data_IF_795007807245
#
_entry.id   IF_795007807245
#
_cell.length_a   1.000
_cell.length_b   1.000
_cell.length_c   1.000
_cell.angle_alpha   90.00
_cell.angle_beta   90.00
_cell.angle_gamma   90.00
#
_symmetry.space_group_name_H-M   'P 1'
#
loop_
_entity.id
_entity.type
_entity.pdbx_description
1 polymer ?
#
# COMPACT_ATOMS: atom_id res chain seq x y z
N UNK A 1 -32.32 -40.57 21.87
CA UNK A 1 -31.38 -41.95 20.93
C UNK A 1 -32.71 -42.42 21.08
N UNK A 2 -32.92 -43.40 19.74
CA UNK A 2 -34.05 -43.83 19.56
C UNK A 2 -34.28 -45.17 20.58
N UNK A 3 -35.74 -45.32 20.45
CA UNK A 3 -35.92 -46.00 21.98
C UNK A 3 -35.67 -48.07 21.99
N UNK A 4 -35.04 -48.09 22.93
CA UNK A 4 -34.45 -49.02 22.66
C UNK A 4 -35.42 -49.88 22.18
N UNK A 5 -35.07 -51.21 22.22
CA UNK A 5 -36.31 -52.50 21.28
C UNK A 5 -36.39 -53.33 22.32
N UNK A 6 -35.96 -53.61 24.12
CA UNK A 6 -36.01 -54.01 24.73
C UNK A 6 -36.76 -53.13 25.56
N UNK A 7 -37.00 -51.89 25.65
CA UNK A 7 -38.06 -50.92 26.27
C UNK A 7 -39.60 -50.93 25.49
N UNK A 8 -39.56 -51.46 24.30
CA UNK A 8 -40.90 -51.17 23.63
C UNK A 8 -41.60 -52.97 23.86
N UNK A 9 -41.03 -53.76 24.00
CA UNK A 9 -41.09 -55.22 24.33
C UNK A 9 -41.75 -55.33 25.82
N UNK A 10 -41.01 -54.09 26.65
CA UNK A 10 -41.86 -54.54 28.36
C UNK A 10 -43.16 -53.52 28.19
N UNK A 11 -42.88 -52.76 27.09
CA UNK A 11 -44.38 -51.77 27.58
C UNK A 11 -45.58 -52.46 26.74
N UNK A 12 -45.40 -53.58 25.96
CA UNK A 12 -46.23 -55.00 25.77
C UNK A 12 -47.06 -55.29 27.49
N UNK A 13 -46.34 -55.62 27.86
CA UNK A 13 -46.14 -56.92 29.31
C UNK A 13 -46.69 -55.54 30.49
N UNK A 14 -47.39 -54.22 29.97
CA UNK A 14 -48.16 -53.50 30.75
C UNK A 14 -49.44 -53.49 30.43
N UNK A 15 -50.38 -52.48 31.50
CA UNK A 15 -51.35 -52.33 31.45
C UNK A 15 -52.06 -51.63 30.11
N UNK A 16 -52.62 -51.00 29.03
CA UNK A 16 -53.19 -50.35 28.35
C UNK A 16 -53.23 -49.07 29.11
N UNK A 17 -53.20 -48.76 30.23
CA UNK A 17 -53.62 -47.41 30.86
C UNK A 17 -52.18 -47.10 31.07
N UNK A 18 -51.66 -47.38 31.78
CA UNK A 18 -50.16 -47.62 32.24
C UNK A 18 -49.23 -47.30 30.91
N UNK A 19 -49.66 -48.23 29.52
CA UNK A 19 -48.90 -48.13 28.72
C UNK A 19 -48.90 -46.88 28.05
N UNK A 20 -50.50 -46.07 27.83
CA UNK A 20 -50.62 -44.85 27.29
C UNK A 20 -49.67 -43.80 27.84
N UNK A 21 -49.91 -43.76 29.46
CA UNK A 21 -49.29 -42.75 30.06
C UNK A 21 -48.05 -42.77 29.72
N UNK A 22 -47.14 -43.75 29.51
CA UNK A 22 -45.59 -44.14 29.19
C UNK A 22 -45.61 -43.32 28.04
N UNK A 23 -46.22 -43.61 27.15
CA UNK A 23 -46.27 -43.36 25.38
C UNK A 23 -46.28 -41.60 25.40
N UNK A 24 -47.03 -40.97 26.48
CA UNK A 24 -47.20 -39.61 26.45
C UNK A 24 -46.33 -38.99 26.95
N UNK A 25 -45.52 -39.85 27.87
CA UNK A 25 -44.57 -39.37 28.76
C UNK A 25 -43.25 -39.32 27.84
N UNK A 26 -43.14 -40.12 26.97
CA UNK A 26 -41.81 -40.57 25.96
C UNK A 26 -41.92 -39.65 24.49
N UNK A 27 -43.16 -39.49 24.43
CA UNK A 27 -43.61 -38.32 23.58
C UNK A 27 -42.49 -36.66 24.29
N UNK A 28 -43.45 -36.27 25.42
CA UNK A 28 -43.44 -35.32 26.03
C UNK A 28 -41.70 -35.23 26.25
N UNK A 29 -40.92 -35.90 26.64
CA UNK A 29 -39.41 -35.82 27.02
C UNK A 29 -39.36 -35.83 25.87
N UNK A 30 -39.05 -36.45 24.46
CA UNK A 30 -38.31 -36.32 23.13
C UNK A 30 -38.93 -34.69 22.74
N UNK A 31 -39.84 -34.21 22.48
CA UNK A 31 -40.21 -32.88 22.51
C UNK A 31 -38.69 -32.10 22.79
N UNK A 32 -39.22 -32.07 24.60
CA UNK A 32 -38.28 -31.21 25.44
C UNK A 32 -36.67 -31.56 25.03
N UNK A 33 -36.52 -32.66 24.33
CA UNK A 33 -34.86 -32.67 24.64
C UNK A 33 -34.72 -32.12 22.83
N UNK A 34 -35.71 -32.27 21.63
CA UNK A 34 -35.16 -31.93 20.32
C UNK A 34 -35.12 -30.49 20.67
N UNK A 35 -36.09 -29.56 21.95
CA UNK A 35 -35.80 -28.22 21.70
C UNK A 35 -34.79 -27.76 22.74
N UNK A 36 -34.38 -28.47 23.44
CA UNK A 36 -33.07 -28.24 24.22
C UNK A 36 -31.80 -28.13 23.24
N UNK A 37 -32.31 -29.36 22.48
CA UNK A 37 -30.92 -29.42 22.07
C UNK A 37 -30.83 -28.43 20.90
N UNK A 38 -31.42 -27.93 20.38
CA UNK A 38 -31.99 -26.52 19.35
C UNK A 38 -31.56 -25.27 19.91
N UNK A 39 -31.92 -25.34 21.27
CA UNK A 39 -31.39 -23.73 22.23
C UNK A 39 -29.77 -24.01 21.81
N UNK A 40 -29.52 -25.55 22.74
CA UNK A 40 -27.98 -25.05 22.41
C UNK A 40 -26.89 -24.78 21.81
N UNK A 41 -27.74 -25.57 20.72
CA UNK A 41 -26.71 -25.39 19.04
C UNK A 41 -27.17 -23.89 18.63
N UNK A 42 -28.37 -22.94 18.97
CA UNK A 42 -28.47 -21.88 18.83
C UNK A 42 -27.97 -20.80 19.50
N UNK A 43 -27.49 -21.48 20.64
CA UNK A 43 -26.61 -20.33 21.53
C UNK A 43 -25.14 -20.75 21.01
N UNK A 44 -24.78 -21.44 20.81
CA UNK A 44 -23.47 -21.96 20.37
C UNK A 44 -23.27 -21.04 19.18
N UNK A 45 -23.77 -20.98 18.14
CA UNK A 45 -23.99 -20.72 17.01
C UNK A 45 -23.89 -18.98 17.41
N UNK A 46 -24.85 -18.43 18.30
CA UNK A 46 -24.70 -16.64 18.53
C UNK A 46 -23.43 -16.64 19.30
N UNK A 47 -22.74 -17.50 20.29
CA UNK A 47 -21.31 -17.22 20.80
C UNK A 47 -20.41 -16.80 19.69
N UNK A 48 -20.15 -18.03 18.40
CA UNK A 48 -19.33 -18.22 17.36
C UNK A 48 -19.55 -17.11 16.82
N UNK A 49 -20.97 -16.33 16.53
CA UNK A 49 -21.07 -15.02 15.95
C UNK A 49 -20.52 -13.80 16.66
N UNK A 50 -21.18 -13.69 17.71
CA UNK A 50 -20.26 -12.84 18.48
C UNK A 50 -18.59 -12.71 18.35
N UNK A 51 -17.99 -14.06 18.93
CA UNK A 51 -16.86 -13.53 18.70
C UNK A 51 -16.35 -13.23 17.25
N UNK A 52 -16.67 -13.67 16.41
CA UNK A 52 -16.83 -13.19 15.19
C UNK A 52 -16.56 -11.99 14.60
N UNK A 53 -17.66 -11.42 14.83
CA UNK A 53 -18.53 -9.77 15.19
C UNK A 53 -17.11 -8.99 15.78
N UNK A 54 -16.67 -9.41 17.14
CA UNK A 54 -15.86 -8.92 17.36
C UNK A 54 -14.07 -9.02 16.94
N UNK A 55 -13.79 -10.15 16.15
CA UNK A 55 -12.62 -10.31 15.42
C UNK A 55 -12.73 -9.14 14.03
N UNK A 56 -14.22 -9.42 13.68
CA UNK A 56 -13.86 -8.14 12.19
C UNK A 56 -13.88 -6.71 13.04
N UNK A 57 -14.31 -6.49 13.82
CA UNK A 57 -14.39 -4.95 14.15
C UNK A 57 -12.45 -4.76 14.93
N UNK A 58 -12.08 -5.84 15.45
CA UNK A 58 -10.37 -5.89 15.84
C UNK A 58 -9.57 -5.66 14.41
N UNK A 59 -10.25 -6.08 13.58
CA UNK A 59 -9.06 -6.13 11.97
C UNK A 59 -9.92 -4.75 11.44
N UNK A 60 -10.99 -4.64 11.21
CA UNK A 60 -11.36 -2.82 10.71
C UNK A 60 -10.67 -2.19 11.76
N UNK A 61 -10.46 -1.79 12.65
CA UNK A 61 -9.37 -1.23 13.42
C UNK A 61 -8.02 -1.51 13.27
N UNK A 62 -7.33 -2.33 13.01
CA UNK A 62 -5.81 -2.55 12.29
C UNK A 62 -6.15 -2.31 11.19
N UNK A 63 -7.44 -2.20 10.40
CA UNK A 63 -6.96 -1.90 8.57
C UNK A 63 -6.81 -0.35 8.98
N UNK A 64 -7.61 0.47 9.73
CA UNK A 64 -7.88 1.70 9.89
C UNK A 64 -6.45 2.49 10.32
N UNK A 65 -5.70 1.70 10.86
CA UNK A 65 -4.27 1.74 11.92
C UNK A 65 -2.82 2.09 10.52
N UNK A 66 -3.37 1.05 9.89
CA UNK A 66 -2.36 0.74 8.79
C UNK A 66 -2.76 1.59 7.10
N UNK A 67 -3.60 2.10 7.12
CA UNK A 67 -4.31 3.12 6.07
C UNK A 67 -3.58 4.49 6.95
N UNK A 68 -3.32 4.75 8.13
CA UNK A 68 -3.03 6.02 8.37
C UNK A 68 -1.31 6.12 8.39
N UNK A 69 -0.37 5.16 8.75
CA UNK A 69 0.94 4.46 8.55
C UNK A 69 0.84 5.03 6.73
N UNK A 70 -0.03 4.30 6.13
CA UNK A 70 0.50 4.51 4.54
C UNK A 70 0.73 5.92 4.24
N UNK A 71 -0.56 6.37 4.89
CA UNK A 71 -0.68 7.78 4.36
C UNK A 71 0.40 9.00 4.81
N UNK A 72 0.85 8.49 6.04
CA UNK A 72 1.95 9.15 6.87
C UNK A 72 2.89 8.88 5.70
N UNK A 73 3.38 7.58 5.46
CA UNK A 73 4.59 6.97 4.57
C UNK A 73 4.52 7.62 2.94
N UNK A 74 3.51 7.88 2.27
CA UNK A 74 3.22 8.40 1.41
C UNK A 74 3.50 9.67 1.23
N UNK A 75 2.93 10.82 2.29
CA UNK A 75 3.61 12.06 2.68
C UNK A 75 4.92 12.07 2.34
N UNK A 76 5.76 11.86 3.26
CA UNK A 76 7.24 11.35 3.55
C UNK A 76 7.52 11.05 2.67
N UNK A 77 7.96 10.16 1.87
CA UNK A 77 7.98 9.99 0.27
C UNK A 77 7.89 11.21 -0.69
N UNK A 78 7.09 12.19 -0.70
CA UNK A 78 6.98 13.28 -1.44
C UNK A 78 7.71 13.77 -0.88
N UNK A 79 7.63 14.21 0.10
CA UNK A 79 8.47 15.24 0.48
C UNK A 79 9.95 15.19 0.28
N UNK A 80 10.31 13.66 0.28
CA UNK A 80 11.73 13.45 0.59
C UNK A 80 12.03 14.06 -1.29
N UNK A 81 10.83 13.39 -2.26
CA UNK A 81 10.63 13.13 -4.30
C UNK A 81 11.43 15.07 -3.61
N UNK A 82 10.51 15.75 -3.73
CA UNK A 82 10.86 17.56 -3.31
C UNK A 82 12.65 17.63 -3.25
N UNK A 83 12.78 17.40 -2.22
CA UNK A 83 14.26 17.62 -1.50
C UNK A 83 15.54 17.01 -2.26
N UNK A 84 15.70 15.55 -2.61
CA UNK A 84 16.32 15.09 -3.56
C UNK A 84 16.21 15.85 -5.25
N UNK A 85 15.04 16.33 -5.64
CA UNK A 85 14.57 17.30 -6.87
C UNK A 85 15.27 18.23 -7.08
N UNK A 86 15.06 19.14 -5.70
CA UNK A 86 15.92 20.23 -5.25
C UNK A 86 17.54 20.38 -5.04
N UNK A 87 18.10 19.18 -4.57
CA UNK A 87 19.53 18.86 -4.17
C UNK A 87 20.05 18.64 -5.98
N UNK A 88 19.35 17.49 -6.44
CA UNK A 88 19.92 16.83 -8.28
C UNK A 88 19.64 18.90 -9.01
N UNK A 89 18.93 19.56 -8.49
CA UNK A 89 19.03 20.96 -9.57
C UNK A 89 19.71 21.96 -9.29
N UNK A 90 19.81 21.91 -7.75
CA UNK A 90 21.17 23.00 -7.20
C UNK A 90 22.62 22.36 -7.56
N UNK A 91 22.38 20.93 -7.68
CA UNK A 91 23.95 20.03 -7.99
C UNK A 91 24.54 20.08 -9.55
N UNK A 92 23.20 20.44 -10.47
CA UNK A 92 23.11 20.12 -11.79
C UNK A 92 23.41 21.89 -12.20
N UNK A 93 23.34 22.73 -11.29
CA UNK A 93 23.56 24.11 -11.77
C UNK A 93 24.90 24.42 -11.20
N UNK A 94 25.29 23.69 -10.23
CA UNK A 94 27.29 23.76 -9.02
C UNK A 94 27.75 23.58 -10.27
N UNK A 95 27.67 22.22 -10.62
CA UNK A 95 28.36 21.70 -11.84
C UNK A 95 28.63 22.09 -13.44
N UNK A 96 27.84 22.55 -13.69
CA UNK A 96 27.77 23.35 -15.34
C UNK A 96 28.40 24.53 -14.97
N UNK A 97 27.82 25.17 -13.46
CA UNK A 97 28.53 26.93 -13.24
C UNK A 97 30.50 26.38 -12.91
N UNK A 98 30.98 25.03 -12.74
CA UNK A 98 32.41 24.75 -12.33
C UNK A 98 32.68 24.28 -13.98
N UNK A 99 31.75 23.90 -14.84
CA UNK A 99 32.48 23.01 -16.47
C UNK A 99 32.70 24.69 -16.93
N UNK A 100 31.76 25.76 -16.55
CA UNK A 100 31.50 27.22 -17.27
C UNK A 100 33.23 27.71 -16.89
N UNK A 101 33.75 27.51 -15.74
CA UNK A 101 34.99 28.18 -15.05
C UNK A 101 35.81 27.65 -15.71
N UNK A 102 35.91 26.55 -15.86
CA UNK A 102 37.07 25.48 -16.57
C UNK A 102 36.76 25.57 -17.73
N UNK A 103 36.16 25.80 -18.41
CA UNK A 103 35.91 25.50 -20.09
C UNK A 103 37.62 26.24 -20.65
N UNK A 104 37.41 27.66 -20.09
CA UNK A 104 38.83 28.58 -20.97
C UNK A 104 39.78 27.97 -20.94
N UNK A 105 39.73 27.47 -19.65
CA UNK A 105 41.68 26.83 -19.69
C UNK A 105 41.74 25.17 -20.32
N UNK A 106 40.70 24.52 -20.43
CA UNK A 106 40.27 23.15 -21.26
C UNK A 106 40.44 23.40 -22.82
N UNK A 107 39.87 24.63 -23.11
CA UNK A 107 40.01 24.88 -24.39
C UNK A 107 41.65 25.64 -25.03
N UNK A 108 42.15 26.35 -24.37
CA UNK A 108 43.37 26.82 -24.68
C UNK A 108 44.35 24.96 -25.01
N UNK A 109 44.09 24.15 -23.94
CA UNK A 109 44.85 22.71 -24.12
C UNK A 109 44.72 22.26 -25.54
N UNK A 110 43.93 22.57 -26.27
CA UNK A 110 42.95 22.13 -27.79
C UNK A 110 43.33 23.16 -28.67
N UNK A 111 44.19 24.14 -28.51
CA UNK A 111 44.60 25.36 -28.78
C UNK A 111 43.71 26.56 -29.27
N UNK A 112 42.39 26.56 -28.36
CA UNK A 112 41.00 27.48 -28.41
C UNK A 112 41.59 28.71 -27.73
N UNK A 113 41.68 29.67 -28.26
CA UNK A 113 41.65 31.25 -27.05
C UNK A 113 40.44 32.01 -27.23
N UNK A 114 39.95 31.73 -25.73
CA UNK A 114 38.61 31.95 -25.65
C UNK A 114 38.92 33.68 -25.59
N UNK A 115 38.23 34.93 -26.21
CA UNK A 115 38.92 36.10 -26.66
C UNK A 115 37.71 37.02 -25.63
N UNK A 116 36.79 36.41 -25.48
CA UNK A 116 35.53 37.41 -24.29
C UNK A 116 34.79 36.44 -23.53
N UNK A 117 34.75 37.24 -22.54
CA UNK A 117 33.39 36.63 -21.72
C UNK A 117 32.14 35.80 -22.09
N UNK A 118 32.53 34.48 -21.94
CA UNK A 118 31.39 33.74 -22.51
C UNK A 118 30.03 33.59 -21.71
N UNK A 119 28.91 34.33 -22.46
CA UNK A 119 27.65 33.95 -22.14
C UNK A 119 26.61 32.87 -22.83
N UNK A 120 25.23 33.06 -21.62
CA UNK A 120 23.73 32.63 -22.52
C UNK A 120 23.23 33.68 -23.22
N UNK A 121 22.71 33.28 -24.35
CA UNK A 121 22.21 33.92 -25.33
C UNK A 121 21.00 33.20 -25.82
N UNK A 122 19.60 33.81 -25.90
CA UNK A 122 18.60 33.54 -26.89
C UNK A 122 19.02 34.14 -28.53
N UNK A 123 18.75 33.10 -29.33
CA UNK A 123 19.16 33.31 -30.57
C UNK A 123 18.01 32.55 -31.54
N UNK A 124 17.32 33.24 -32.13
CA UNK A 124 15.91 32.48 -33.02
C UNK A 124 14.95 31.82 -32.29
N UNK A 125 14.69 32.32 -30.63
CA UNK A 125 13.70 31.57 -29.84
C UNK A 125 14.12 30.45 -28.96
N UNK A 126 15.67 29.51 -29.47
CA UNK A 126 16.42 29.12 -28.92
C UNK A 126 17.43 29.52 -27.63
N UNK A 127 17.29 28.61 -26.59
CA UNK A 127 18.74 29.16 -25.86
C UNK A 127 19.75 28.38 -26.11
N UNK A 128 20.44 29.38 -26.32
CA UNK A 128 22.44 28.93 -26.14
C UNK A 128 23.12 29.08 -25.18
N UNK A 129 23.23 27.93 -24.09
CA UNK A 129 23.93 28.17 -22.96
C UNK A 129 25.12 28.58 -22.75
N UNK A 130 25.75 28.43 -23.92
CA UNK A 130 27.11 28.86 -24.47
C UNK A 130 27.44 29.85 -25.23
N UNK A 131 27.78 30.67 -25.53
CA UNK A 131 27.81 31.89 -26.59
C UNK A 131 29.50 32.74 -26.36
N UNK A 132 30.00 32.89 -27.48
CA UNK A 132 31.38 33.66 -26.99
C UNK A 132 32.24 33.79 -28.40
N UNK A 133 33.35 34.99 -28.49
CA UNK A 133 34.33 34.46 -29.50
C UNK A 133 35.72 33.80 -29.29
N UNK A 134 36.12 33.31 -30.28
CA UNK A 134 37.00 32.53 -29.97
C UNK A 134 38.98 32.48 -30.95
N UNK A 135 39.71 32.13 -30.84
CA UNK A 135 41.21 32.30 -31.81
C UNK A 135 41.09 31.19 -32.24
N UNK A 136 41.61 30.46 -32.86
CA UNK A 136 42.06 28.59 -33.63
C UNK A 136 43.34 29.24 -34.14
N UNK A 137 44.54 29.17 -34.86
CA UNK A 137 45.48 29.04 -35.07
C UNK A 137 45.57 30.32 -36.18
N UNK A 138 45.17 31.26 -35.74
CA UNK A 138 44.98 32.79 -36.22
C UNK A 138 43.26 33.13 -36.55
N UNK A 139 42.78 32.56 -36.62
CA UNK A 139 40.98 32.80 -37.26
C UNK A 139 40.52 33.07 -36.14
N UNK A 140 39.61 34.18 -36.18
CA UNK A 140 38.63 34.55 -35.37
C UNK A 140 37.40 33.22 -35.72
N UNK A 141 36.99 32.75 -34.32
CA UNK A 141 35.90 31.90 -35.16
C UNK A 141 34.42 31.86 -33.33
N UNK A 142 33.52 31.43 -33.63
CA UNK A 142 32.39 31.51 -32.54
C UNK A 142 32.51 30.38 -32.02
N UNK A 143 32.11 30.26 -30.85
CA UNK A 143 31.78 29.54 -29.64
C UNK A 143 30.47 29.42 -29.25
N UNK A 144 29.56 28.40 -29.66
CA UNK A 144 28.25 27.73 -29.26
C UNK A 144 28.30 26.46 -28.37
N UNK A 145 27.83 25.97 -27.26
CA UNK A 145 27.56 25.23 -26.81
C UNK A 145 25.98 25.04 -26.35
N UNK A 146 25.59 23.75 -26.07
CA UNK A 146 24.33 23.36 -25.32
C UNK A 146 24.82 22.63 -24.48
N UNK A 147 23.81 23.20 -22.92
CA UNK A 147 23.80 22.45 -21.91
C UNK A 147 22.79 21.43 -22.11
N UNK A 148 22.46 20.40 -21.81
CA UNK A 148 21.14 19.24 -21.62
C UNK A 148 21.16 18.82 -20.15
#
# INVERSE_FOLDING_TARGET
MPISVSFIKRLESVSPELRQVLLDLLEEVERQREESVTRREFNELKEIVRELAQRVNELAEAQRRTEEEIRKLAQGQRRLRQEVGGLARSVAYALENEAFRRLPEFLRTKGIEVLERMVRREVGGEEINLFGRARRDGEELLLVGEAV
#
